data_IF_695936260935
#
_entry.id   IF_695936260935
#
_cell.length_a   1.000
_cell.length_b   1.000
_cell.length_c   1.000
_cell.angle_alpha   90.00
_cell.angle_beta   90.00
_cell.angle_gamma   90.00
#
_symmetry.space_group_name_H-M   'P 1'
#
loop_
_entity.id
_entity.type
_entity.pdbx_description
1 polymer ?
#
# COMPACT_ATOMS: atom_id res chain seq x y z
N UNK A 1 3.65 -3.00 -23.74
CA UNK A 1 2.22 -3.03 -23.54
C UNK A 1 1.40 -2.36 -22.63
N UNK A 2 0.17 -0.99 -22.66
CA UNK A 2 -0.35 -0.32 -21.99
C UNK A 2 -1.24 -1.22 -20.86
N UNK A 3 -1.35 -0.79 -19.55
CA UNK A 3 -2.04 -1.50 -18.89
C UNK A 3 -3.56 -1.24 -19.54
N UNK A 4 -4.29 -1.82 -18.76
CA UNK A 4 -5.91 -2.13 -18.82
C UNK A 4 -6.20 -0.62 -18.77
N UNK A 5 -5.90 -0.05 -17.24
CA UNK A 5 -6.50 1.15 -17.09
C UNK A 5 -6.08 2.20 -17.37
N UNK A 6 -4.94 2.31 -18.60
CA UNK A 6 -4.52 3.34 -19.51
C UNK A 6 -4.99 3.43 -20.69
N UNK A 7 -5.48 2.25 -21.57
CA UNK A 7 -6.30 1.90 -22.56
C UNK A 7 -7.81 2.42 -22.26
N UNK A 8 -8.30 2.01 -21.13
CA UNK A 8 -9.37 2.04 -20.93
C UNK A 8 -10.00 3.52 -20.47
N UNK A 9 -8.77 4.68 -20.44
CA UNK A 9 -8.98 5.67 -20.05
C UNK A 9 -8.43 6.89 -20.92
N UNK A 10 -7.64 6.36 -21.96
CA UNK A 10 -7.31 6.67 -23.45
C UNK A 10 -8.83 6.53 -24.25
N UNK A 11 -9.35 5.61 -24.58
CA UNK A 11 -10.98 5.73 -24.81
C UNK A 11 -11.74 6.59 -24.27
N UNK A 12 -11.61 6.30 -23.31
CA UNK A 12 -13.10 7.61 -22.37
C UNK A 12 -12.54 9.27 -22.89
N UNK A 13 -11.43 9.53 -23.06
CA UNK A 13 -10.62 10.52 -23.63
C UNK A 13 -11.24 10.90 -25.05
N UNK A 14 -10.88 10.19 -25.81
CA UNK A 14 -11.27 9.81 -27.02
C UNK A 14 -13.25 10.47 -26.77
N UNK A 15 -13.17 9.18 -26.52
CA UNK A 15 -15.43 9.85 -26.21
C UNK A 15 -15.54 11.14 -25.98
N UNK A 16 -14.69 11.41 -25.21
CA UNK A 16 -15.01 12.94 -24.40
C UNK A 16 -14.60 14.30 -25.66
N UNK A 17 -13.46 13.67 -26.18
CA UNK A 17 -13.30 14.71 -27.12
C UNK A 17 -13.49 15.12 -28.36
N UNK A 18 -14.11 13.91 -28.77
CA UNK A 18 -14.82 13.64 -29.79
C UNK A 18 -16.50 14.49 -30.09
N UNK A 19 -16.85 14.30 -28.46
CA UNK A 19 -18.52 14.37 -28.12
C UNK A 19 -18.99 13.28 -28.36
N UNK A 20 -18.63 11.76 -28.39
CA UNK A 20 -19.07 10.99 -28.88
C UNK A 20 -19.89 9.96 -27.72
N UNK A 21 -20.90 9.55 -27.39
CA UNK A 21 -21.27 8.71 -26.07
C UNK A 21 -20.35 7.24 -25.75
N UNK A 22 -20.80 7.47 -24.51
CA UNK A 22 -19.78 6.35 -23.76
C UNK A 22 -20.47 5.11 -23.78
N UNK A 23 -20.23 3.79 -25.02
CA UNK A 23 -20.12 2.58 -24.92
C UNK A 23 -20.71 1.89 -23.37
N UNK A 24 -21.67 0.81 -23.48
CA UNK A 24 -21.86 0.29 -22.23
C UNK A 24 -20.69 -0.65 -21.46
N UNK A 25 -20.15 -1.27 -22.69
CA UNK A 25 -18.56 -1.92 -22.64
C UNK A 25 -17.73 -1.39 -21.99
N UNK A 26 -17.23 0.05 -22.62
CA UNK A 26 -16.48 0.73 -21.78
C UNK A 26 -16.59 1.42 -20.85
N UNK A 27 -18.26 1.58 -20.27
CA UNK A 27 -18.64 2.20 -19.13
C UNK A 27 -18.56 0.91 -18.17
N UNK A 28 -18.63 -0.44 -18.44
CA UNK A 28 -18.56 -1.42 -17.50
C UNK A 28 -16.53 -1.67 -17.43
N UNK A 29 -15.89 -1.79 -18.15
CA UNK A 29 -14.61 -1.56 -18.60
C UNK A 29 -14.04 -0.10 -17.43
N UNK A 30 -14.65 0.96 -17.45
CA UNK A 30 -13.94 1.46 -16.08
C UNK A 30 -14.67 2.06 -15.31
N UNK A 31 -15.60 0.99 -14.76
CA UNK A 31 -16.16 0.26 -13.75
C UNK A 31 -15.19 -0.42 -12.90
N UNK A 32 -14.35 -1.11 -13.87
CA UNK A 32 -13.96 -2.55 -13.28
C UNK A 32 -12.33 -1.73 -12.70
N UNK A 33 -11.76 -1.30 -13.60
CA UNK A 33 -10.57 -0.67 -13.21
C UNK A 33 -10.73 0.53 -12.02
N UNK A 34 -11.86 1.03 -11.80
CA UNK A 34 -12.20 1.89 -10.66
C UNK A 34 -11.79 1.24 -9.21
N UNK A 35 -12.99 -0.07 -9.32
CA UNK A 35 -13.10 -0.69 -8.32
C UNK A 35 -11.64 -1.74 -7.65
N UNK A 36 -11.16 -2.16 -9.16
CA UNK A 36 -9.81 -2.23 -8.76
C UNK A 36 -8.70 -1.48 -7.97
N UNK A 37 -8.93 -0.14 -8.05
CA UNK A 37 -7.78 0.55 -7.93
C UNK A 37 -8.66 1.22 -6.46
N UNK A 38 -9.66 1.09 -6.16
CA UNK A 38 -10.18 1.58 -4.78
C UNK A 38 -9.84 0.25 -4.07
N UNK A 39 -10.39 -0.54 -4.26
CA UNK A 39 -9.98 -2.20 -3.47
C UNK A 39 -8.49 -2.20 -3.76
N UNK A 40 -7.25 -1.97 -4.15
CA UNK A 40 -5.78 -1.66 -4.10
C UNK A 40 -5.74 0.02 -3.03
N UNK A 41 -6.54 0.56 -2.84
CA UNK A 41 -6.24 2.05 -2.16
C UNK A 41 -6.63 1.37 -0.72
N UNK A 42 -7.67 0.91 -0.83
CA UNK A 42 -8.10 0.44 0.87
C UNK A 42 -6.70 -0.57 1.36
N UNK A 43 -6.39 -2.06 0.16
CA UNK A 43 -5.51 -2.63 0.90
C UNK A 43 -3.91 -1.44 1.63
N UNK A 44 -4.16 -0.41 0.61
CA UNK A 44 -2.89 0.32 0.95
C UNK A 44 -2.61 0.89 2.04
N UNK A 45 -4.10 1.68 2.57
CA UNK A 45 -4.41 2.23 3.60
C UNK A 45 -4.80 0.96 4.90
N UNK A 46 -5.05 -0.03 4.81
CA UNK A 46 -4.78 -0.93 5.66
C UNK A 46 -3.36 -1.38 6.05
N UNK A 47 -2.37 -1.51 4.97
CA UNK A 47 -1.06 -1.55 5.06
C UNK A 47 -0.19 -0.45 5.70
N UNK A 48 -0.63 1.06 5.76
CA UNK A 48 -0.26 1.79 6.20
C UNK A 48 -0.72 1.97 7.95
N UNK A 49 -1.77 1.66 7.87
CA UNK A 49 -1.92 1.71 9.51
C UNK A 49 -0.91 0.69 10.19
N UNK A 50 -1.05 -0.76 9.84
CA UNK A 50 -0.35 -1.97 10.57
C UNK A 50 1.17 -1.34 10.31
N UNK A 51 1.92 -0.39 9.19
CA UNK A 51 3.22 0.33 9.35
C UNK A 51 3.06 1.15 10.75
N UNK A 52 2.28 2.28 10.94
CA UNK A 52 1.84 3.12 12.44
C UNK A 52 2.09 2.46 13.36
N UNK A 53 1.26 1.53 13.26
CA UNK A 53 1.08 0.79 14.65
C UNK A 53 2.45 -0.12 15.07
N UNK A 54 3.29 -1.05 13.93
CA UNK A 54 4.94 -0.91 14.01
C UNK A 54 5.65 0.09 14.45
N UNK A 55 5.27 1.40 14.36
CA UNK A 55 6.33 2.49 14.83
C UNK A 55 5.94 2.49 16.39
N UNK A 56 5.36 2.70 16.82
CA UNK A 56 4.54 3.00 18.12
C UNK A 56 5.12 1.86 19.34
N UNK A 57 5.10 0.32 18.35
CA UNK A 57 5.58 -0.85 19.36
C UNK A 57 7.24 -0.47 18.87
N UNK A 58 8.06 0.40 18.64
CA UNK A 58 9.91 0.74 18.33
C UNK A 58 10.34 0.94 19.64
N UNK A 59 11.30 0.43 20.54
CA UNK A 59 11.94 0.45 21.92
C UNK A 59 12.22 2.07 22.21
N UNK A 60 12.23 2.52 20.97
CA UNK A 60 12.26 4.24 21.26
C UNK A 60 11.20 5.08 21.75
N UNK A 61 10.19 5.27 22.55
CA UNK A 61 8.94 6.47 22.20
C UNK A 61 9.22 7.80 21.49
N UNK A 62 10.43 8.49 21.92
CA UNK A 62 10.65 9.95 21.58
C UNK A 62 11.67 9.74 20.63
N UNK A 63 12.13 9.27 19.44
CA UNK A 63 12.52 8.73 18.43
C UNK A 63 11.60 9.66 17.66
N UNK A 64 12.36 10.61 16.55
CA UNK A 64 11.81 11.28 15.70
C UNK A 64 11.06 10.41 14.68
N UNK A 65 10.20 11.36 13.88
CA UNK A 65 9.59 10.24 12.69
C UNK A 65 10.50 9.42 11.45
N UNK A 66 11.50 10.63 11.44
CA UNK A 66 12.57 9.71 9.86
C UNK A 66 13.41 8.76 10.93
N UNK A 67 13.66 8.69 12.33
CA UNK A 67 14.35 7.93 12.92
C UNK A 67 13.81 6.34 12.76
N UNK A 68 12.58 6.68 13.26
CA UNK A 68 11.67 5.38 13.45
C UNK A 68 11.16 5.08 11.94
N UNK A 69 11.10 5.81 11.15
CA UNK A 69 10.92 5.65 9.64
C UNK A 69 12.57 4.29 9.06
N UNK A 70 13.68 4.61 9.47
CA UNK A 70 15.02 4.23 9.20
C UNK A 70 14.66 2.78 9.86
N UNK A 71 14.30 2.59 11.18
CA UNK A 71 14.18 1.17 11.97
C UNK A 71 13.34 0.43 11.35
N UNK A 72 12.22 1.03 11.14
CA UNK A 72 11.11 0.08 10.68
C UNK A 72 11.78 -0.11 8.80
N UNK A 73 12.53 0.56 8.00
CA UNK A 73 12.89 -0.24 6.60
C UNK A 73 13.96 -1.32 7.03
N UNK A 74 14.80 -1.06 8.17
CA UNK A 74 15.41 -2.55 8.70
C UNK A 74 14.97 -3.29 9.07
N UNK A 75 13.65 -3.20 10.18
CA UNK A 75 13.18 -4.57 10.10
C UNK A 75 12.36 -5.06 8.84
N UNK A 76 11.65 -4.16 8.08
CA UNK A 76 11.33 -4.61 6.30
C UNK A 76 12.14 -5.18 5.30
N UNK A 77 13.29 -4.81 5.61
CA UNK A 77 14.31 -5.50 4.70
C UNK A 77 14.69 -6.99 5.06
N UNK A 78 15.06 -7.07 6.55
CA UNK A 78 15.41 -7.93 7.52
C UNK A 78 14.11 -9.18 7.32
N UNK A 79 12.95 -9.23 7.45
CA UNK A 79 11.82 -9.67 7.43
C UNK A 79 11.16 -10.12 5.49
N UNK A 80 12.12 -9.21 4.56
CA UNK A 80 11.47 -9.86 3.37
C UNK A 80 12.66 -10.85 2.54
N UNK A 81 13.71 -10.60 3.16
CA UNK A 81 14.87 -12.13 3.24
C UNK A 81 13.73 -13.13 3.39
N UNK A 82 13.22 -13.24 4.55
CA UNK A 82 12.19 -14.44 4.73
C UNK A 82 10.79 -14.36 4.32
N UNK A 83 10.48 -13.76 3.27
CA UNK A 83 9.24 -13.42 2.47
C UNK A 83 8.28 -14.63 2.03
N UNK A 84 9.01 -15.29 1.36
CA UNK A 84 8.38 -16.62 0.79
C UNK A 84 7.99 -17.47 1.94
N UNK A 85 8.76 -17.70 2.67
CA UNK A 85 8.17 -18.33 4.13
C UNK A 85 7.22 -17.99 5.14
N UNK A 86 7.13 -16.76 5.13
CA UNK A 86 6.63 -16.24 5.59
C UNK A 86 4.50 -15.71 4.76
N UNK A 87 4.98 -15.64 3.60
CA UNK A 87 3.72 -15.22 3.10
C UNK A 87 2.77 -16.05 3.31
N UNK A 88 2.99 -17.57 3.32
CA UNK A 88 2.00 -19.03 3.66
C UNK A 88 1.76 -18.60 5.43
N UNK A 89 1.95 -18.19 6.11
CA UNK A 89 2.12 -17.82 7.77
C UNK A 89 0.85 -16.67 7.39
N UNK A 90 -0.38 -17.10 8.70
CA UNK A 90 -1.03 -15.95 9.17
C UNK A 90 -0.58 -15.30 10.04
N UNK A 91 -0.69 -13.95 9.55
CA UNK A 91 0.26 -12.98 10.65
C UNK A 91 0.26 -13.35 12.32
N UNK A 92 1.10 -13.41 12.98
CA UNK A 92 0.79 -13.87 14.53
C UNK A 92 -0.02 -13.01 15.17
N UNK A 93 -0.96 -13.80 15.73
CA UNK A 93 -2.40 -13.52 15.94
C UNK A 93 -1.84 -12.58 17.65
N UNK A 94 -0.91 -12.23 17.87
CA UNK A 94 -0.43 -10.77 18.32
C UNK A 94 0.63 -9.98 17.83
N UNK A 95 0.32 -9.10 16.96
CA UNK A 95 0.60 -7.82 16.52
C UNK A 95 1.03 -6.93 17.74
N UNK A 96 1.69 -7.63 18.09
CA UNK A 96 2.39 -7.00 19.67
C UNK A 96 4.09 -6.55 18.75
N UNK A 97 4.45 -7.19 18.56
CA UNK A 97 6.06 -6.48 18.02
C UNK A 97 5.94 -6.32 16.42
N UNK A 98 6.97 -4.81 16.41
CA UNK A 98 7.21 -4.25 15.13
C UNK A 98 7.36 -5.27 14.01
N UNK A 99 7.85 -6.38 14.13
CA UNK A 99 7.80 -7.02 13.22
C UNK A 99 6.78 -8.03 12.78
N UNK A 100 5.87 -8.31 13.74
CA UNK A 100 4.87 -8.77 12.88
C UNK A 100 3.62 -7.81 12.45
N UNK A 101 3.71 -6.62 12.54
CA UNK A 101 2.90 -5.37 12.20
C UNK A 101 3.35 -5.05 10.86
N UNK A 102 4.22 -5.23 10.05
CA UNK A 102 5.20 -4.85 9.10
C UNK A 102 5.05 -6.45 8.02
N UNK A 103 4.83 -7.34 9.05
CA UNK A 103 4.19 -9.21 8.42
C UNK A 103 2.61 -8.97 7.48
N UNK A 104 1.94 -8.67 8.74
CA UNK A 104 0.37 -8.21 8.24
C UNK A 104 0.57 -6.95 7.36
N UNK A 105 1.14 -5.62 7.37
CA UNK A 105 1.59 -4.91 6.72
C UNK A 105 1.64 -5.51 5.10
N UNK A 106 2.51 -6.43 5.24
CA UNK A 106 2.78 -6.85 3.61
C UNK A 106 1.86 -8.06 3.16
N UNK A 107 1.22 -8.67 3.99
CA UNK A 107 -0.06 -9.35 3.16
C UNK A 107 -0.85 -8.10 2.51
N UNK A 108 -1.23 -7.25 3.35
CA UNK A 108 -2.66 -6.27 2.40
C UNK A 108 -1.82 -5.61 0.98
N UNK A 109 -0.53 -5.32 1.13
CA UNK A 109 0.27 -4.40 0.31
C UNK A 109 1.89 -4.27 0.64
N UNK A 110 2.22 -3.85 -0.67
CA UNK A 110 3.62 -3.88 -1.26
C UNK A 110 4.33 -2.94 0.00
N UNK A 111 5.28 -3.21 1.24
CA UNK A 111 6.17 -2.54 1.71
C UNK A 111 6.92 -1.18 1.36
N UNK A 112 6.94 -0.18 1.53
CA UNK A 112 7.84 1.02 1.08
C UNK A 112 9.61 0.49 1.13
N UNK A 113 9.56 0.70 -0.26
CA UNK A 113 11.09 0.38 -0.23
C UNK A 113 12.54 1.23 0.19
N UNK A 114 11.58 2.54 0.87
CA UNK A 114 12.54 3.80 1.31
C UNK A 114 12.84 4.15 2.60
N UNK A 115 13.33 4.92 3.27
CA UNK A 115 12.93 5.26 4.72
C UNK A 115 12.02 6.61 4.65
N UNK A 116 12.20 7.21 3.26
CA UNK A 116 11.43 8.52 2.82
C UNK A 116 9.83 8.06 2.54
N UNK A 117 9.90 7.02 1.90
CA UNK A 117 8.16 6.31 1.82
C UNK A 117 7.62 6.06 3.41
N UNK A 118 8.11 5.13 3.92
CA UNK A 118 8.17 4.72 5.85
C UNK A 118 7.74 6.29 6.26
N UNK A 119 8.66 7.35 6.30
CA UNK A 119 8.50 8.61 7.08
C UNK A 119 7.18 9.22 6.42
N UNK A 120 6.77 8.86 4.73
CA UNK A 120 5.36 9.38 4.61
C UNK A 120 4.63 8.90 4.92
N UNK A 121 4.14 7.68 5.55
CA UNK A 121 3.15 6.85 6.03
C UNK A 121 2.94 7.46 7.29
N UNK A 122 4.42 7.58 8.01
CA UNK A 122 4.26 8.21 9.52
C UNK A 122 3.61 9.57 9.71
N UNK A 123 3.45 10.61 8.66
CA UNK A 123 3.06 11.76 8.87
C UNK A 123 1.83 12.05 8.44
N UNK A 124 1.18 11.01 7.34
CA UNK A 124 0.18 11.85 6.99
C UNK A 124 -0.95 11.75 7.43
N UNK A 125 -1.31 11.25 8.89
CA UNK A 125 -2.05 11.79 9.65
C UNK A 125 -1.95 12.74 10.89
N UNK A 126 -0.57 13.50 10.34
CA UNK A 126 -0.28 14.51 11.55
C UNK A 126 -0.54 15.88 10.50
N UNK A 127 -1.47 15.64 9.73
CA UNK A 127 -1.59 16.94 8.96
C UNK A 127 -3.34 17.01 8.73
#
# INVERSE_FOLDING_TARGET
MASRAAETLARLRVCRDAGLPVLPELAADAIEVIEQFLYAAELRDRRDAMIRRAALLLPDPDAKPYTRAGLLLQEARAMNRTWNILRSKPPENELSTPRACLHAARLYAELPGSQRHFYRVLIRDLT
#
